data_IF_294226394244
#
_entry.id   IF_294226394244
#
_cell.length_a   1.000
_cell.length_b   1.000
_cell.length_c   1.000
_cell.angle_alpha   90.00
_cell.angle_beta   90.00
_cell.angle_gamma   90.00
#
_symmetry.space_group_name_H-M   'P 1'
#
loop_
_entity.id
_entity.type
_entity.pdbx_description
1 polymer ?
#
# COMPACT_ATOMS: atom_id res chain seq x y z
N UNK A 1 -20.13 16.83 -53.66
CA UNK A 1 -20.68 16.03 -52.74
C UNK A 1 -19.60 15.29 -52.66
N UNK A 2 -18.86 14.66 -52.23
CA UNK A 2 -17.86 13.79 -52.27
C UNK A 2 -17.72 13.28 -50.93
N UNK A 3 -18.47 11.99 -50.90
CA UNK A 3 -17.96 11.10 -49.43
C UNK A 3 -16.92 10.68 -49.55
N UNK A 4 -16.42 11.15 -48.11
CA UNK A 4 -14.87 10.19 -47.81
C UNK A 4 -15.69 9.20 -47.08
N UNK A 5 -15.41 8.28 -47.26
CA UNK A 5 -15.53 6.75 -46.46
C UNK A 5 -13.77 6.60 -45.89
N UNK A 6 -14.35 6.28 -43.87
CA UNK A 6 -12.94 6.06 -43.24
C UNK A 6 -13.05 4.59 -43.49
N UNK A 7 -10.93 4.22 -43.61
CA UNK A 7 -10.78 3.29 -43.71
C UNK A 7 -10.60 2.14 -42.46
N UNK A 8 -11.52 0.76 -43.00
CA UNK A 8 -11.65 -0.16 -41.76
C UNK A 8 -9.97 -0.45 -40.89
N UNK A 9 -10.62 -0.92 -39.45
CA UNK A 9 -8.99 -1.28 -39.10
C UNK A 9 -8.91 -3.16 -39.53
N UNK A 10 -7.75 -3.18 -40.04
CA UNK A 10 -7.58 -4.95 -40.52
C UNK A 10 -7.35 -5.16 -39.20
N UNK A 11 -7.70 -6.72 -38.55
CA UNK A 11 -7.59 -7.57 -37.80
C UNK A 11 -5.96 -8.07 -38.33
N UNK A 12 -5.19 -7.72 -37.67
CA UNK A 12 -3.47 -8.55 -37.45
C UNK A 12 -3.92 -9.49 -36.57
N UNK A 13 -4.05 -10.94 -37.54
CA UNK A 13 -4.09 -12.42 -36.56
C UNK A 13 -2.37 -12.55 -36.48
N UNK A 14 -2.48 -12.60 -34.77
CA UNK A 14 -0.37 -13.02 -34.60
C UNK A 14 -1.09 -14.28 -34.66
N UNK A 15 -0.46 -15.23 -35.27
CA UNK A 15 -0.07 -16.94 -35.44
C UNK A 15 1.32 -17.01 -34.41
N UNK A 16 1.44 -17.90 -33.93
CA UNK A 16 2.49 -18.47 -33.62
C UNK A 16 2.81 -18.46 -32.29
N UNK A 17 2.95 -19.92 -31.39
CA UNK A 17 3.88 -20.84 -31.29
C UNK A 17 4.53 -20.29 -30.31
N UNK A 18 4.77 -21.04 -29.24
CA UNK A 18 5.52 -21.99 -28.78
C UNK A 18 6.06 -22.08 -28.16
N UNK A 19 6.44 -23.21 -27.44
CA UNK A 19 7.54 -23.95 -26.21
C UNK A 19 7.19 -23.45 -24.97
N UNK A 20 6.41 -24.82 -23.98
CA UNK A 20 6.62 -24.99 -22.76
C UNK A 20 8.05 -24.65 -22.80
N UNK A 21 8.58 -24.05 -21.43
CA UNK A 21 9.76 -24.68 -20.94
C UNK A 21 9.83 -24.66 -19.01
N UNK A 22 9.45 -26.36 -19.46
CA UNK A 22 9.13 -26.78 -17.92
C UNK A 22 10.59 -26.27 -16.67
N UNK A 23 10.22 -25.33 -16.17
CA UNK A 23 11.47 -25.15 -15.39
C UNK A 23 11.73 -26.00 -13.67
N UNK A 24 12.56 -26.31 -13.81
CA UNK A 24 12.71 -27.34 -12.27
C UNK A 24 12.77 -26.56 -11.03
N UNK A 25 11.71 -26.94 -10.34
CA UNK A 25 11.41 -26.77 -8.76
C UNK A 25 12.26 -26.90 -8.14
N UNK A 26 13.66 -26.54 -8.01
CA UNK A 26 14.41 -26.51 -6.60
C UNK A 26 13.97 -26.63 -5.49
N UNK A 27 13.96 -28.87 -4.92
CA UNK A 27 13.78 -28.68 -3.53
C UNK A 27 14.39 -27.88 -2.22
N UNK A 28 14.09 -27.41 -1.50
CA UNK A 28 14.21 -27.00 -0.50
C UNK A 28 14.41 -28.03 0.51
N UNK A 29 15.77 -28.23 1.43
CA UNK A 29 15.85 -29.58 2.18
C UNK A 29 15.47 -28.97 3.79
N UNK A 30 14.47 -29.75 4.12
CA UNK A 30 14.58 -30.12 5.64
C UNK A 30 15.06 -30.03 6.87
N UNK A 31 14.58 -29.22 7.67
CA UNK A 31 14.85 -29.59 9.40
C UNK A 31 16.30 -30.09 9.65
N UNK A 32 16.97 -29.64 10.36
CA UNK A 32 17.72 -29.83 11.18
C UNK A 32 17.57 -30.08 12.75
N UNK A 33 16.76 -30.85 13.55
CA UNK A 33 16.74 -30.73 14.84
C UNK A 33 17.96 -30.82 15.49
N UNK A 34 18.23 -30.08 16.56
CA UNK A 34 19.09 -30.98 17.51
C UNK A 34 18.44 -31.17 19.05
N UNK A 35 17.99 -31.94 19.66
CA UNK A 35 17.60 -32.52 20.66
C UNK A 35 18.41 -32.02 21.61
N UNK A 36 18.42 -32.20 23.23
CA UNK A 36 18.79 -32.58 24.29
C UNK A 36 19.40 -31.55 25.05
N UNK A 37 19.51 -31.55 26.43
CA UNK A 37 19.59 -32.40 27.41
C UNK A 37 18.60 -31.85 28.94
N UNK A 38 17.68 -32.85 29.66
CA UNK A 38 17.43 -31.81 30.51
C UNK A 38 17.99 -32.13 31.77
N UNK A 39 18.01 -31.65 32.51
CA UNK A 39 18.86 -32.10 34.27
C UNK A 39 17.69 -31.04 35.10
N UNK A 40 17.38 -31.78 36.32
CA UNK A 40 16.69 -32.04 37.11
C UNK A 40 17.27 -30.90 38.04
N UNK A 41 15.89 -30.55 39.24
CA UNK A 41 15.47 -29.74 40.22
C UNK A 41 17.02 -30.28 41.23
N UNK A 42 17.06 -29.51 42.86
CA UNK A 42 16.10 -29.57 43.45
C UNK A 42 15.30 -28.41 44.56
N UNK A 43 14.49 -28.57 44.97
CA UNK A 43 13.52 -28.17 46.26
C UNK A 43 14.82 -27.56 47.11
N UNK A 44 13.67 -26.24 47.71
CA UNK A 44 13.32 -25.94 48.93
C UNK A 44 14.39 -24.27 48.97
N UNK A 45 13.28 -23.14 49.60
CA UNK A 45 13.23 -23.36 50.91
C UNK A 45 11.62 -21.85 50.63
N UNK A 46 11.26 -22.02 51.81
CA UNK A 46 10.12 -20.74 52.14
C UNK A 46 10.60 -19.58 52.38
N UNK A 47 10.53 -18.58 52.17
CA UNK A 47 10.89 -17.83 52.98
C UNK A 47 9.89 -16.46 52.36
N UNK A 48 8.67 -15.92 53.17
CA UNK A 48 8.22 -14.76 53.74
C UNK A 48 7.88 -13.67 52.66
N UNK A 49 6.36 -13.42 52.64
CA UNK A 49 5.76 -11.64 51.96
C UNK A 49 6.24 -11.03 52.43
N UNK A 50 6.74 -10.56 51.40
CA UNK A 50 7.34 -8.80 51.29
C UNK A 50 6.37 -8.29 50.40
N UNK A 51 5.18 -7.62 50.90
CA UNK A 51 4.16 -6.79 49.78
C UNK A 51 4.83 -5.46 49.22
N UNK A 52 5.79 -5.87 48.14
CA UNK A 52 6.36 -4.41 47.78
C UNK A 52 5.10 -3.92 46.89
N UNK A 53 4.62 -2.38 47.62
CA UNK A 53 3.76 -1.66 46.82
C UNK A 53 4.13 -1.44 45.17
N UNK A 54 3.41 -1.86 44.24
CA UNK A 54 3.37 -2.12 42.56
C UNK A 54 3.83 -0.55 42.52
N UNK A 55 4.85 -0.05 42.29
CA UNK A 55 4.75 1.63 42.31
C UNK A 55 3.98 1.21 40.47
N UNK A 56 3.03 2.64 40.36
CA UNK A 56 2.74 2.79 39.18
C UNK A 56 3.53 2.56 38.02
N UNK A 57 3.56 1.66 37.38
CA UNK A 57 4.53 1.65 36.35
C UNK A 57 3.99 2.60 35.31
N UNK A 58 4.83 3.46 34.60
CA UNK A 58 5.02 4.22 33.42
C UNK A 58 4.47 3.96 32.38
N UNK A 59 2.92 3.93 32.22
CA UNK A 59 2.20 3.47 30.72
C UNK A 59 2.93 3.70 29.54
N UNK A 60 3.96 2.73 29.59
CA UNK A 60 4.75 2.90 28.16
C UNK A 60 3.77 3.07 27.06
N UNK A 61 3.33 4.83 26.39
CA UNK A 61 2.11 4.65 25.41
C UNK A 61 2.97 4.54 24.21
N UNK A 62 2.54 3.20 23.33
CA UNK A 62 2.90 2.59 22.13
C UNK A 62 2.67 3.73 21.00
N UNK A 63 4.11 4.55 20.93
CA UNK A 63 3.71 5.71 19.96
C UNK A 63 2.53 5.26 18.38
N UNK A 64 1.81 5.35 18.59
CA UNK A 64 0.84 5.38 17.60
C UNK A 64 1.29 5.13 15.99
N UNK A 65 0.96 3.86 15.50
CA UNK A 65 1.70 3.53 13.88
C UNK A 65 0.38 4.82 13.31
N UNK A 66 0.78 5.10 12.16
CA UNK A 66 -0.68 6.07 11.49
C UNK A 66 -0.23 5.13 10.09
N UNK A 67 -1.69 4.63 9.76
CA UNK A 67 -2.30 3.91 8.98
C UNK A 67 -2.86 4.39 8.68
N UNK A 68 -3.41 4.12 6.66
CA UNK A 68 -4.57 4.46 5.92
C UNK A 68 -5.71 3.21 6.29
N UNK A 69 -5.26 2.43 7.14
CA UNK A 69 -6.26 1.04 6.77
C UNK A 69 -7.96 1.29 7.06
N UNK A 70 -8.51 2.30 8.02
CA UNK A 70 -9.46 2.93 8.22
C UNK A 70 -9.97 3.48 6.90
N UNK A 71 -9.05 3.80 6.20
CA UNK A 71 -9.80 4.72 4.66
C UNK A 71 -9.67 3.76 3.89
N UNK A 72 -9.00 2.72 3.68
CA UNK A 72 -8.85 1.45 3.14
C UNK A 72 -10.31 0.86 3.19
N UNK A 73 -10.40 0.30 4.44
CA UNK A 73 -11.57 -0.35 4.52
C UNK A 73 -13.30 0.42 4.58
N UNK A 74 -12.88 1.95 4.56
CA UNK A 74 -14.14 2.81 3.90
C UNK A 74 -14.53 2.09 2.67
N UNK A 75 -13.43 2.75 1.95
CA UNK A 75 -13.45 2.57 0.26
C UNK A 75 -14.37 1.13 -0.29
N UNK A 76 -13.48 0.29 0.62
CA UNK A 76 -13.84 -1.18 0.06
C UNK A 76 -15.51 -1.56 0.26
N UNK A 77 -15.91 -1.05 1.39
CA UNK A 77 -17.35 -1.26 2.26
C UNK A 77 -18.30 -0.26 1.19
N UNK A 78 -17.71 0.51 0.78
CA UNK A 78 -18.22 1.81 -0.43
C UNK A 78 -18.66 0.61 -1.65
N UNK A 79 -17.62 0.43 -1.83
CA UNK A 79 -17.86 -0.72 -3.39
C UNK A 79 -17.95 -2.19 -3.48
N UNK A 80 -17.85 -2.47 -2.41
CA UNK A 80 -17.83 -4.08 -1.93
C UNK A 80 -18.52 -4.20 -0.69
N UNK A 81 -19.53 -3.73 -0.23
CA UNK A 81 -20.10 -4.28 1.65
C UNK A 81 -19.81 -5.10 1.81
N UNK A 82 -20.07 -6.59 0.92
CA UNK A 82 -20.18 -7.86 1.61
C UNK A 82 -18.47 -8.42 1.49
N UNK A 83 -17.42 -7.96 0.85
CA UNK A 83 -16.28 -8.54 1.17
C UNK A 83 -15.89 -7.57 2.50
N UNK A 84 -14.78 -8.77 2.78
CA UNK A 84 -13.59 -8.47 4.34
C UNK A 84 -12.75 -8.08 3.68
N UNK A 85 -11.60 -8.05 4.01
CA UNK A 85 -10.06 -8.09 4.16
C UNK A 85 -9.43 -8.44 5.20
N UNK A 86 -8.07 -9.25 5.43
CA UNK A 86 -7.26 -9.64 5.52
C UNK A 86 -6.06 -8.90 6.47
N UNK A 87 -5.74 -9.02 7.70
CA UNK A 87 -4.73 -8.23 7.87
C UNK A 87 -3.24 -8.05 7.02
N UNK A 88 -3.23 -9.08 6.81
CA UNK A 88 -1.91 -9.29 5.67
C UNK A 88 -2.25 -8.70 4.35
N UNK A 89 -3.55 -8.82 4.04
CA UNK A 89 -3.86 -7.66 2.60
C UNK A 89 -3.86 -6.63 2.93
N UNK A 90 -4.53 -5.75 3.76
CA UNK A 90 -4.44 -4.62 4.77
C UNK A 90 -2.73 -4.31 4.55
N UNK A 91 -2.11 -4.74 5.15
CA UNK A 91 -0.87 -4.11 5.18
C UNK A 91 0.29 -3.70 3.83
N UNK A 92 -0.39 -4.96 2.88
CA UNK A 92 0.08 -4.92 1.79
C UNK A 92 -0.73 -3.46 1.08
N UNK A 93 -2.05 -3.16 0.81
CA UNK A 93 -2.57 -2.25 0.88
C UNK A 93 -1.92 -0.74 1.13
N UNK A 94 -1.56 -0.85 2.84
CA UNK A 94 -1.34 0.45 3.56
C UNK A 94 0.25 0.59 2.65
N UNK A 95 1.08 0.02 2.13
CA UNK A 95 2.53 -0.12 1.61
C UNK A 95 2.48 0.41 0.44
N UNK A 96 1.14 -0.06 -0.48
CA UNK A 96 0.92 0.35 -1.87
C UNK A 96 0.61 2.11 -1.81
N UNK A 97 -0.28 2.51 -0.53
CA UNK A 97 -0.61 3.87 -0.52
C UNK A 97 0.67 4.06 -0.75
N UNK A 98 1.25 4.17 0.91
CA UNK A 98 2.77 5.25 1.15
C UNK A 98 3.45 5.49 -0.54
N UNK A 99 3.80 4.11 -1.10
CA UNK A 99 4.74 3.94 -2.39
C UNK A 99 4.00 4.72 -3.48
N UNK A 100 3.20 4.95 -3.52
CA UNK A 100 2.58 5.88 -4.96
C UNK A 100 2.34 7.43 -4.28
N UNK A 101 2.21 7.63 -2.78
CA UNK A 101 2.44 8.75 -2.14
C UNK A 101 3.82 9.28 -2.22
N UNK A 102 4.76 8.70 -1.89
CA UNK A 102 6.28 9.00 -2.24
C UNK A 102 6.61 8.54 -3.48
N UNK A 103 6.05 8.20 -4.55
CA UNK A 103 6.38 8.66 -6.04
C UNK A 103 5.64 10.34 -6.52
N UNK A 104 4.42 10.13 -6.15
CA UNK A 104 4.22 11.19 -6.10
C UNK A 104 4.52 12.65 -6.06
N UNK A 105 4.69 12.57 -4.71
CA UNK A 105 5.53 13.65 -4.15
C UNK A 105 7.05 13.92 -4.41
N UNK A 106 7.72 12.66 -5.16
CA UNK A 106 8.37 12.91 -5.52
C UNK A 106 8.47 13.81 -6.65
N UNK A 107 7.73 12.99 -8.08
CA UNK A 107 7.46 13.85 -9.12
C UNK A 107 6.97 15.19 -8.79
N UNK A 108 6.42 15.78 -8.14
CA UNK A 108 5.48 17.13 -7.77
C UNK A 108 6.71 17.93 -7.12
N UNK A 109 7.36 17.62 -6.68
CA UNK A 109 8.70 18.40 -6.28
C UNK A 109 9.84 18.49 -7.01
N UNK A 110 9.62 17.44 -8.37
CA UNK A 110 11.46 17.83 -9.15
C UNK A 110 9.84 18.90 -10.38
N UNK A 111 8.72 18.91 -10.34
CA UNK A 111 8.08 19.80 -11.27
C UNK A 111 7.99 21.26 -10.72
N UNK A 112 7.72 21.21 -9.05
CA UNK A 112 8.06 22.28 -8.69
C UNK A 112 9.62 23.26 -8.90
N UNK A 113 10.15 22.57 -8.72
CA UNK A 113 11.70 23.25 -8.68
C UNK A 113 11.91 23.58 -10.58
N UNK A 114 11.50 22.89 -10.87
CA UNK A 114 11.60 23.31 -12.38
C UNK A 114 10.89 24.76 -12.86
N UNK A 115 9.90 24.40 -12.34
CA UNK A 115 9.06 25.78 -11.89
C UNK A 115 9.41 26.92 -11.28
N UNK A 116 11.00 26.70 -10.32
CA UNK A 116 11.32 28.05 -9.60
C UNK A 116 10.20 28.27 -8.93
N UNK A 117 9.69 26.77 -7.76
CA UNK A 117 8.56 27.10 -7.11
C UNK A 117 9.39 26.45 -5.39
N UNK A 118 8.98 26.78 -4.79
CA UNK A 118 9.14 26.44 -3.36
C UNK A 118 8.36 25.59 -3.25
N UNK A 119 7.10 25.68 -3.39
CA UNK A 119 5.98 25.09 -2.84
C UNK A 119 5.10 24.23 -3.75
N UNK A 120 4.92 22.93 -3.59
CA UNK A 120 3.81 21.89 -4.23
C UNK A 120 2.62 22.68 -3.98
N UNK A 121 1.49 22.83 -5.18
CA UNK A 121 0.62 22.93 -4.82
C UNK A 121 -0.10 22.04 -5.84
N UNK A 122 -1.48 22.20 -5.82
CA UNK A 122 -2.52 20.96 -6.58
C UNK A 122 -2.14 20.68 -7.63
N UNK A 123 -1.74 21.95 -8.45
CA UNK A 123 -1.41 21.65 -10.10
C UNK A 123 -0.21 20.84 -10.63
N UNK A 124 1.13 20.81 -9.41
CA UNK A 124 2.21 20.22 -9.51
C UNK A 124 1.20 18.26 -9.17
N UNK A 125 0.50 18.33 -8.28
CA UNK A 125 0.43 16.87 -7.87
C UNK A 125 -0.95 16.32 -9.19
N UNK A 126 -1.45 17.20 -9.50
CA UNK A 126 -2.00 16.70 -10.58
C UNK A 126 -1.53 16.31 -12.04
N UNK A 127 -0.40 16.93 -12.36
CA UNK A 127 0.60 17.03 -13.10
C UNK A 127 1.16 15.51 -12.61
N UNK A 128 2.26 15.36 -11.75
CA UNK A 128 2.37 14.27 -11.60
C UNK A 128 1.87 12.78 -11.63
N UNK A 129 0.51 12.81 -11.13
CA UNK A 129 -0.55 12.15 -11.10
C UNK A 129 -0.63 11.57 -12.68
N UNK A 130 -0.66 12.14 -13.47
CA UNK A 130 -0.77 12.29 -14.86
C UNK A 130 0.60 11.44 -15.51
N UNK A 131 1.67 11.84 -14.98
CA UNK A 131 3.00 11.44 -15.43
C UNK A 131 3.06 9.74 -15.50
N UNK A 132 2.67 9.78 -13.91
CA UNK A 132 2.98 8.04 -13.42
C UNK A 132 2.06 6.99 -13.41
N UNK A 133 0.88 7.71 -13.21
CA UNK A 133 -0.58 6.60 -13.63
C UNK A 133 -0.89 6.32 -14.79
N UNK A 134 -1.49 5.07 -15.41
CA UNK A 134 -1.96 5.10 -16.53
C UNK A 134 -3.54 6.07 -17.23
N UNK A 135 -3.57 6.23 -18.50
CA UNK A 135 -4.13 7.13 -18.70
C UNK A 135 -5.48 7.44 -18.09
N UNK A 136 -6.05 6.42 -18.21
CA UNK A 136 -7.36 6.23 -17.34
C UNK A 136 -7.50 6.00 -15.71
N UNK A 137 -6.68 5.42 -15.58
CA UNK A 137 -6.37 5.57 -13.60
C UNK A 137 -6.24 7.16 -13.36
N UNK A 138 -5.25 7.81 -14.49
CA UNK A 138 -4.94 9.19 -14.69
C UNK A 138 -6.14 9.87 -14.23
N UNK A 139 -6.86 10.09 -15.30
CA UNK A 139 -8.34 10.71 -15.22
C UNK A 139 -9.68 10.29 -14.31
N UNK A 140 -9.42 9.02 -14.00
CA UNK A 140 -10.07 8.52 -12.69
C UNK A 140 -9.94 9.53 -11.52
N UNK A 141 -8.37 9.81 -10.97
CA UNK A 141 -7.54 9.87 -9.97
C UNK A 141 -7.45 11.75 -10.00
N UNK A 142 -7.19 12.46 -11.18
CA UNK A 142 -7.29 13.72 -11.13
C UNK A 142 -8.76 13.85 -10.70
N UNK A 143 -10.18 13.33 -11.56
CA UNK A 143 -11.36 13.68 -10.91
C UNK A 143 -11.85 14.00 -9.38
N UNK A 144 -11.76 12.35 -8.76
CA UNK A 144 -11.30 12.39 -7.81
C UNK A 144 -11.09 13.51 -6.88
N UNK A 145 -10.03 13.59 -6.92
CA UNK A 145 -8.90 14.58 -6.61
C UNK A 145 -9.16 16.14 -6.81
N UNK A 146 -10.02 17.00 -7.66
CA UNK A 146 -10.60 17.93 -8.07
C UNK A 146 -11.57 18.30 -6.94
N UNK A 147 -12.87 17.47 -6.99
CA UNK A 147 -14.23 16.67 -5.99
C UNK A 147 -13.28 17.41 -4.97
N UNK A 148 -12.12 16.41 -4.60
CA UNK A 148 -11.96 16.19 -3.04
C UNK A 148 -11.52 17.73 -2.42
N UNK A 149 -10.48 18.55 -3.63
CA UNK A 149 -9.92 20.07 -3.02
C UNK A 149 -11.42 20.93 -2.99
N UNK A 150 -12.32 20.82 -3.68
CA UNK A 150 -13.52 21.49 -4.47
C UNK A 150 -14.67 21.66 -2.77
N UNK A 151 -14.37 20.26 -2.24
CA UNK A 151 -15.22 19.70 -0.96
C UNK A 151 -14.37 20.02 -0.18
N UNK A 152 -13.04 20.34 0.44
CA UNK A 152 -12.61 20.75 1.51
C UNK A 152 -12.73 22.22 1.39
N UNK A 153 -12.79 22.97 0.43
CA UNK A 153 -12.20 24.34 0.17
C UNK A 153 -13.93 25.19 0.55
N UNK A 154 -14.90 24.32 -0.25
CA UNK A 154 -16.58 24.85 0.51
C UNK A 154 -17.03 24.51 1.20
N UNK A 155 -16.16 23.55 2.32
CA UNK A 155 -16.88 22.89 3.67
C UNK A 155 -15.93 24.33 5.04
N UNK A 156 -15.37 25.18 4.32
CA UNK A 156 -14.98 26.10 5.12
C UNK A 156 -15.69 27.68 4.97
#
# INVERSE_FOLDING_TARGET
>A
MTTVTPPTPQLLKVVGLGKSSKGNFGKVPAATEVATTVKDTPVSSVTESKRRGRAPGAKNKKKRKESYSIYIYKVLKQVHPDTGISSKAMNIMNSFVNDLFERIAAEASKLAHYNKRSTISSKEIQTAVRLLLPGELAKHAVSEGTKAVTKYTSGK
#
